data_IF_355730500678
#
_entry.id   IF_355730500678
#
_cell.length_a   1.000
_cell.length_b   1.000
_cell.length_c   1.000
_cell.angle_alpha   90.00
_cell.angle_beta   90.00
_cell.angle_gamma   90.00
#
_symmetry.space_group_name_H-M   'P 1'
#
loop_
_entity.id
_entity.type
_entity.pdbx_description
1 polymer ?
#
# COMPACT_ATOMS: atom_id res chain seq x y z
N UNK A 1 -33.06 -22.74 25.48
CA UNK A 1 -32.51 -21.89 25.14
C UNK A 1 -31.59 -21.36 25.96
N UNK A 2 -29.82 -22.07 26.63
CA UNK A 2 -29.27 -21.95 27.20
C UNK A 2 -28.19 -20.81 26.13
N UNK A 3 -28.45 -19.59 26.80
CA UNK A 3 -27.64 -18.47 26.69
C UNK A 3 -26.12 -18.34 26.71
N UNK A 4 -25.52 -18.94 26.07
CA UNK A 4 -24.06 -19.55 26.18
C UNK A 4 -23.32 -18.29 25.60
N UNK A 5 -23.47 -16.93 26.58
CA UNK A 5 -23.07 -16.13 26.37
C UNK A 5 -21.27 -15.99 26.16
N UNK A 6 -21.11 -16.07 24.99
CA UNK A 6 -19.45 -15.12 24.99
C UNK A 6 -19.24 -14.32 25.99
N UNK A 7 -18.21 -14.49 26.54
CA UNK A 7 -17.84 -14.11 27.61
C UNK A 7 -17.35 -12.52 27.42
N UNK A 8 -18.43 -11.59 27.87
CA UNK A 8 -17.76 -9.90 26.88
C UNK A 8 -16.21 -9.73 27.62
N UNK A 9 -15.86 -9.63 26.66
CA UNK A 9 -14.22 -8.59 26.49
C UNK A 9 -14.21 -7.55 27.54
N UNK A 10 -15.21 -6.89 28.21
CA UNK A 10 -15.52 -6.39 29.61
C UNK A 10 -15.82 -7.15 30.48
N UNK A 11 -16.30 -7.94 30.74
CA UNK A 11 -16.29 -9.16 31.86
C UNK A 11 -14.82 -9.74 32.17
N UNK A 12 -14.25 -9.82 30.87
CA UNK A 12 -13.01 -10.15 30.59
C UNK A 12 -12.13 -9.50 31.48
N UNK A 13 -11.97 -8.18 31.51
CA UNK A 13 -11.49 -7.13 32.13
C UNK A 13 -12.00 -7.22 33.33
N UNK A 14 -12.99 -7.02 34.01
CA UNK A 14 -13.61 -6.93 35.36
C UNK A 14 -12.97 -8.04 35.96
N UNK A 15 -13.23 -9.15 35.64
CA UNK A 15 -12.62 -10.49 35.89
C UNK A 15 -11.10 -10.09 36.59
N UNK A 16 -10.02 -9.93 35.71
CA UNK A 16 -9.04 -9.85 35.89
C UNK A 16 -8.55 -8.48 36.97
N UNK A 17 -9.38 -7.01 37.19
CA UNK A 17 -9.28 -6.32 37.72
C UNK A 17 -9.25 -6.47 38.76
N UNK A 18 -10.74 -6.84 39.08
CA UNK A 18 -11.44 -7.91 40.87
C UNK A 18 -9.89 -8.84 41.22
N UNK A 19 -9.62 -10.10 40.02
CA UNK A 19 -8.68 -10.95 40.74
C UNK A 19 -7.07 -9.58 41.31
N UNK A 20 -6.89 -8.64 40.66
CA UNK A 20 -5.58 -8.31 40.83
C UNK A 20 -5.76 -7.96 42.74
N UNK A 21 -7.45 -7.31 43.21
CA UNK A 21 -7.42 -6.47 44.52
C UNK A 21 -7.33 -7.68 45.19
N UNK A 22 -7.37 -8.86 44.92
CA UNK A 22 -7.37 -9.91 45.79
C UNK A 22 -6.17 -10.38 46.63
N UNK A 23 -5.59 -9.59 47.23
CA UNK A 23 -4.45 -9.57 48.01
C UNK A 23 -3.34 -10.54 47.56
N UNK A 24 -2.23 -9.82 46.97
CA UNK A 24 -0.88 -10.51 46.98
C UNK A 24 -0.18 -10.85 48.60
N UNK A 25 0.19 -12.46 48.85
CA UNK A 25 0.81 -12.50 49.92
C UNK A 25 2.23 -11.83 49.48
N UNK A 26 3.09 -11.52 50.74
CA UNK A 26 3.96 -11.03 50.88
C UNK A 26 5.22 -11.80 50.19
N UNK A 27 5.91 -11.91 48.82
CA UNK A 27 7.14 -12.46 48.22
C UNK A 27 8.16 -12.56 49.35
N UNK A 28 9.18 -13.46 49.39
CA UNK A 28 10.60 -12.75 50.07
C UNK A 28 11.13 -12.43 48.95
N UNK A 29 12.32 -11.43 49.36
CA UNK A 29 13.33 -10.63 49.04
C UNK A 29 14.56 -11.50 47.84
N UNK A 30 14.20 -11.55 46.96
CA UNK A 30 15.37 -12.58 45.78
C UNK A 30 16.33 -11.87 45.85
N UNK A 31 17.93 -12.43 46.00
CA UNK A 31 18.90 -11.63 45.96
C UNK A 31 19.64 -11.25 44.52
N UNK A 32 20.40 -10.10 44.23
CA UNK A 32 21.12 -9.36 43.20
C UNK A 32 21.48 -10.16 42.92
N UNK A 33 21.87 -10.29 41.22
CA UNK A 33 22.77 -10.43 40.00
C UNK A 33 24.11 -9.44 40.21
N UNK A 34 25.23 -10.23 39.63
CA UNK A 34 26.81 -9.45 39.38
C UNK A 34 26.66 -8.96 38.02
N UNK A 35 27.09 -8.08 37.47
CA UNK A 35 27.30 -7.60 36.39
C UNK A 35 28.58 -8.10 35.91
N UNK A 36 28.46 -7.99 34.33
CA UNK A 36 29.71 -7.94 33.82
C UNK A 36 30.05 -7.85 32.20
N UNK A 37 30.85 -6.83 31.76
CA UNK A 37 31.64 -5.84 30.68
C UNK A 37 31.81 -6.41 29.33
N UNK A 38 32.10 -5.85 28.50
CA UNK A 38 32.62 -5.75 27.29
C UNK A 38 33.20 -6.40 26.45
N UNK A 39 32.58 -6.43 25.07
CA UNK A 39 34.01 -6.71 23.95
C UNK A 39 33.67 -6.05 22.53
N UNK A 40 34.36 -5.29 22.24
CA UNK A 40 35.36 -4.62 20.72
C UNK A 40 34.56 -5.41 19.73
N UNK A 41 34.55 -4.78 18.50
CA UNK A 41 34.44 -5.17 17.01
C UNK A 41 35.94 -5.44 16.61
N UNK A 42 36.25 -5.14 15.49
CA UNK A 42 35.76 -4.73 13.75
C UNK A 42 36.21 -5.76 12.81
N UNK A 43 35.46 -5.44 11.67
CA UNK A 43 36.28 -5.35 10.16
C UNK A 43 35.33 -5.11 9.26
N UNK A 44 35.60 -4.07 8.28
CA UNK A 44 35.48 -3.52 6.89
C UNK A 44 36.02 -4.62 6.48
N UNK A 45 35.53 -5.12 4.89
CA UNK A 45 35.86 -5.42 3.63
C UNK A 45 35.12 -4.96 2.31
N UNK A 46 35.97 -4.73 1.72
CA UNK A 46 36.15 -3.99 0.03
C UNK A 46 35.54 -5.04 -0.91
N UNK A 47 34.37 -4.28 -1.54
CA UNK A 47 34.38 -4.89 -3.01
C UNK A 47 34.00 -3.74 -4.67
N UNK A 48 34.81 -3.85 -4.97
CA UNK A 48 34.89 -3.07 -6.18
C UNK A 48 34.60 -3.44 -7.33
N UNK A 49 33.65 -3.40 -8.16
CA UNK A 49 33.63 -3.98 -9.72
C UNK A 49 32.12 -3.29 -10.25
N UNK A 50 32.44 -2.45 -11.44
CA UNK A 50 33.20 -2.71 -12.10
C UNK A 50 32.63 -2.71 -13.85
N UNK A 51 31.23 -1.36 -14.15
CA UNK A 51 30.53 -2.27 -15.67
C UNK A 51 30.32 -1.19 -16.07
N UNK A 52 31.10 -1.06 -17.34
CA UNK A 52 31.30 0.13 -18.26
C UNK A 52 30.20 -0.21 -19.47
N UNK A 53 29.13 0.50 -20.02
CA UNK A 53 28.05 0.68 -20.35
C UNK A 53 28.77 1.79 -21.91
N UNK A 54 29.38 1.35 -22.47
CA UNK A 54 29.51 1.92 -24.30
C UNK A 54 28.74 2.90 -24.66
N UNK A 55 29.16 3.95 -25.85
CA UNK A 55 27.98 4.73 -26.07
C UNK A 55 28.11 4.02 -27.40
N UNK A 56 26.31 3.61 -27.66
CA UNK A 56 25.93 3.65 -28.87
C UNK A 56 25.75 4.64 -29.82
N UNK A 57 26.22 4.54 -30.97
CA UNK A 57 26.69 5.49 -31.99
C UNK A 57 25.09 5.34 -32.88
N UNK A 58 24.10 6.79 -33.05
CA UNK A 58 22.93 6.81 -33.95
C UNK A 58 23.64 7.41 -34.90
N UNK A 59 23.64 6.40 -36.23
CA UNK A 59 23.82 6.61 -37.50
C UNK A 59 22.53 7.33 -38.21
N UNK A 60 22.61 8.74 -38.74
CA UNK A 60 21.57 9.28 -39.42
C UNK A 60 21.99 9.11 -41.00
N UNK A 61 20.55 8.83 -41.74
CA UNK A 61 20.36 8.27 -42.62
C UNK A 61 20.45 9.34 -44.14
N UNK A 62 21.98 9.58 -45.02
CA UNK A 62 21.94 10.66 -45.89
C UNK A 62 20.98 10.33 -46.72
N UNK A 63 19.99 11.13 -47.16
CA UNK A 63 19.32 11.68 -48.28
C UNK A 63 20.11 11.50 -49.74
N UNK A 64 20.18 11.04 -50.22
CA UNK A 64 20.89 11.60 -51.97
C UNK A 64 19.78 12.34 -52.75
N UNK A 65 20.39 13.51 -52.89
CA UNK A 65 19.54 14.23 -54.09
C UNK A 65 19.88 13.82 -55.50
N UNK A 66 19.00 13.64 -56.03
CA UNK A 66 18.84 12.97 -57.51
C UNK A 66 18.66 14.39 -58.33
N UNK A 67 19.51 14.97 -59.13
CA UNK A 67 19.88 16.60 -59.83
C UNK A 67 19.04 15.79 -61.22
N UNK A 68 18.04 15.91 -61.43
CA UNK A 68 17.71 15.83 -63.21
C UNK A 68 17.81 17.63 -63.95
N UNK A 69 18.44 17.18 -64.66
CA UNK A 69 18.25 18.20 -65.69
C UNK A 69 18.00 19.46 -66.05
N UNK A 70 18.66 20.32 -66.28
CA UNK A 70 18.53 21.68 -66.94
C UNK A 70 17.82 21.60 -68.10
N UNK A 71 16.52 22.06 -67.96
CA UNK A 71 15.72 22.86 -69.56
C UNK A 71 15.99 23.86 -69.14
N UNK A 72 16.30 24.58 -70.40
CA UNK A 72 16.31 25.99 -70.75
C UNK A 72 14.48 26.42 -70.65
N UNK A 73 14.48 27.37 -69.63
CA UNK A 73 13.30 28.27 -69.83
C UNK A 73 13.36 29.55 -70.37
N UNK A 74 12.37 29.82 -71.23
CA UNK A 74 12.05 30.98 -71.81
C UNK A 74 11.60 31.99 -70.17
N UNK A 75 12.07 33.11 -70.58
CA UNK A 75 11.39 33.88 -69.43
C UNK A 75 10.59 34.69 -69.87
N UNK A 76 9.45 35.29 -69.32
CA UNK A 76 8.11 35.85 -69.69
C UNK A 76 7.09 35.13 -70.16
N UNK A 77 6.66 34.29 -69.67
CA UNK A 77 4.88 34.87 -69.37
C UNK A 77 4.57 35.18 -67.90
N UNK A 78 4.42 36.28 -67.79
CA UNK A 78 3.18 37.09 -66.56
C UNK A 78 2.36 35.91 -65.91
N UNK A 79 2.79 34.37 -65.12
CA UNK A 79 1.84 33.54 -64.62
C UNK A 79 1.15 34.81 -63.93
N UNK A 80 -0.23 34.55 -64.06
CA UNK A 80 -1.71 34.85 -63.28
C UNK A 80 -1.02 33.76 -62.00
N UNK A 81 -1.53 35.38 -60.60
CA UNK A 81 -1.64 35.05 -59.45
C UNK A 81 -2.17 33.14 -58.43
N UNK A 82 -1.09 32.80 -58.58
CA UNK A 82 -1.33 31.34 -58.58
C UNK A 82 -2.13 31.19 -57.51
N UNK A 83 -3.71 30.22 -58.09
CA UNK A 83 -4.39 30.15 -56.71
C UNK A 83 -4.00 28.78 -56.18
N UNK A 84 -3.29 28.52 -55.13
CA UNK A 84 -3.27 27.11 -54.79
C UNK A 84 -4.50 26.22 -53.80
N UNK A 85 -5.43 26.68 -53.68
CA UNK A 85 -7.12 26.78 -52.93
C UNK A 85 -6.87 24.75 -53.36
N UNK A 86 -6.99 24.44 -54.79
CA UNK A 86 -7.12 23.20 -55.06
C UNK A 86 -5.23 22.26 -54.41
N UNK A 87 -4.45 22.83 -54.83
CA UNK A 87 -3.54 22.38 -53.68
C UNK A 87 -3.99 22.14 -52.01
N UNK A 88 -4.54 23.29 -51.32
CA UNK A 88 -4.50 23.45 -50.37
C UNK A 88 -5.56 21.90 -49.97
N UNK A 89 -6.48 21.65 -51.03
CA UNK A 89 -7.43 20.87 -50.32
C UNK A 89 -6.92 19.48 -50.71
N UNK A 90 -5.75 19.35 -51.38
CA UNK A 90 -5.69 17.81 -51.90
C UNK A 90 -4.51 17.95 -50.68
N UNK A 91 -3.75 18.62 -49.98
CA UNK A 91 -2.83 18.48 -48.81
C UNK A 91 -3.71 18.30 -47.67
N UNK A 92 -4.76 19.15 -47.24
CA UNK A 92 -5.74 18.57 -46.40
C UNK A 92 -6.72 17.32 -45.98
N UNK A 93 -6.44 16.97 -47.34
CA UNK A 93 -6.96 15.58 -47.39
C UNK A 93 -5.98 14.60 -47.26
N UNK A 94 -4.73 14.72 -47.50
CA UNK A 94 -3.77 13.61 -47.38
C UNK A 94 -3.08 13.73 -46.20
N UNK A 95 -3.54 14.96 -45.58
CA UNK A 95 -3.20 14.88 -43.96
C UNK A 95 -4.20 14.93 -43.29
N UNK A 96 -5.04 14.69 -43.63
CA UNK A 96 -6.42 14.75 -42.76
C UNK A 96 -6.78 15.74 -41.53
N UNK A 97 -6.29 16.03 -42.15
CA UNK A 97 -6.91 17.51 -41.38
C UNK A 97 -8.35 17.91 -40.64
N UNK A 98 -8.84 18.50 -40.05
CA UNK A 98 -10.15 18.67 -39.40
C UNK A 98 -10.72 20.01 -40.26
N UNK A 99 -12.50 19.51 -40.56
CA UNK A 99 -13.15 20.47 -41.11
C UNK A 99 -12.77 21.90 -41.06
N UNK A 100 -12.44 22.42 -39.90
CA UNK A 100 -11.94 23.73 -39.31
C UNK A 100 -10.60 24.03 -39.98
N UNK A 101 -9.50 22.96 -39.84
CA UNK A 101 -8.34 23.43 -40.35
C UNK A 101 -8.01 23.90 -41.61
N UNK A 102 -8.94 22.78 -42.60
CA UNK A 102 -9.04 22.40 -43.80
C UNK A 102 -9.20 24.18 -44.51
N UNK A 103 -10.41 24.34 -44.08
CA UNK A 103 -11.48 25.93 -44.14
C UNK A 103 -10.34 27.27 -43.98
N UNK A 104 -9.51 27.24 -42.81
CA UNK A 104 -8.28 27.98 -42.46
C UNK A 104 -7.43 27.91 -43.38
N UNK A 105 -6.69 26.80 -44.04
CA UNK A 105 -5.90 26.81 -44.77
C UNK A 105 -6.03 26.91 -46.31
N UNK A 106 -7.32 26.73 -46.60
CA UNK A 106 -8.36 27.22 -48.20
C UNK A 106 -7.99 28.72 -47.51
N UNK A 107 -8.73 29.67 -46.68
CA UNK A 107 -8.64 30.77 -46.56
C UNK A 107 -6.83 31.47 -46.51
N UNK A 108 -6.09 30.65 -46.10
CA UNK A 108 -4.81 30.78 -46.38
C UNK A 108 -3.95 30.49 -47.40
N UNK A 109 -4.63 30.00 -48.49
CA UNK A 109 -3.78 29.50 -50.02
C UNK A 109 -4.32 30.89 -50.69
N UNK A 110 -5.26 31.86 -50.59
CA UNK A 110 -5.69 32.66 -51.04
C UNK A 110 -5.45 33.97 -50.69
N UNK A 111 -4.54 34.33 -49.85
CA UNK A 111 -3.56 35.32 -49.30
C UNK A 111 -2.80 35.57 -50.03
N UNK A 112 -2.61 36.72 -50.34
CA UNK A 112 -1.35 37.19 -50.66
C UNK A 112 0.18 37.02 -50.58
N UNK A 113 1.03 36.70 -51.09
CA UNK A 113 2.52 36.39 -50.18
C UNK A 113 2.72 37.05 -49.10
N UNK A 114 2.73 38.45 -49.08
CA UNK A 114 2.91 39.55 -48.09
C UNK A 114 2.18 39.09 -46.72
N UNK A 115 0.78 38.99 -47.28
CA UNK A 115 -0.28 38.57 -46.19
C UNK A 115 0.09 37.10 -45.41
N UNK A 116 0.50 36.33 -46.06
CA UNK A 116 1.10 34.74 -46.03
C UNK A 116 2.27 34.53 -44.92
N UNK A 117 2.88 35.64 -45.33
CA UNK A 117 4.34 35.66 -44.72
C UNK A 117 4.20 36.25 -43.43
N UNK A 118 3.22 37.29 -43.09
CA UNK A 118 2.34 38.07 -41.96
C UNK A 118 1.40 36.83 -41.49
N UNK A 119 0.60 36.39 -41.55
CA UNK A 119 0.21 35.13 -41.00
C UNK A 119 1.12 34.40 -40.53
N UNK A 120 2.00 33.43 -41.01
CA UNK A 120 2.64 32.51 -40.26
C UNK A 120 3.77 32.86 -39.47
N UNK A 121 3.96 34.54 -39.50
CA UNK A 121 4.92 34.76 -38.54
C UNK A 121 3.79 34.95 -37.15
N UNK A 122 2.86 35.59 -37.73
CA UNK A 122 1.66 35.65 -36.16
C UNK A 122 1.07 34.19 -35.73
N UNK A 123 0.84 33.00 -36.27
CA UNK A 123 0.96 31.80 -35.78
C UNK A 123 2.11 31.56 -35.15
N UNK A 124 3.55 31.58 -36.06
CA UNK A 124 4.67 31.07 -35.27
C UNK A 124 4.64 31.98 -33.43
N UNK A 125 4.19 33.06 -33.71
CA UNK A 125 4.42 33.82 -32.47
C UNK A 125 3.04 33.14 -31.69
N UNK A 126 2.00 33.19 -32.04
CA UNK A 126 1.17 32.53 -31.04
C UNK A 126 1.49 30.68 -30.68
N UNK A 127 2.25 30.01 -31.67
CA UNK A 127 2.59 28.80 -31.04
C UNK A 127 4.31 29.23 -29.99
N UNK A 128 4.86 30.13 -29.88
CA UNK A 128 5.55 30.64 -29.17
C UNK A 128 5.22 30.72 -27.81
N UNK A 129 4.29 31.60 -27.90
CA UNK A 129 3.54 31.98 -26.83
C UNK A 129 2.72 31.35 -26.01
N UNK A 130 2.16 29.94 -26.69
CA UNK A 130 1.46 28.58 -26.11
C UNK A 130 2.91 27.80 -25.59
N UNK A 131 4.12 27.61 -26.11
CA UNK A 131 5.25 27.23 -26.05
C UNK A 131 5.65 27.28 -24.51
N UNK A 132 5.48 28.63 -24.48
CA UNK A 132 6.21 29.50 -22.85
C UNK A 132 5.08 28.94 -21.93
N UNK A 133 3.72 28.88 -21.92
CA UNK A 133 2.89 28.33 -21.50
C UNK A 133 2.49 26.74 -21.38
N UNK A 134 3.38 26.28 -21.73
CA UNK A 134 3.45 24.52 -21.40
C UNK A 134 4.41 24.45 -19.97
N UNK A 135 4.37 24.52 -19.34
CA UNK A 135 4.99 24.18 -18.20
C UNK A 135 5.35 22.54 -18.30
N UNK A 136 6.31 21.98 -18.92
CA UNK A 136 6.28 20.27 -18.60
C UNK A 136 5.56 19.57 -17.45
N UNK A 137 4.80 18.81 -17.45
CA UNK A 137 4.47 18.60 -16.59
C UNK A 137 5.30 18.12 -15.72
N UNK A 138 5.70 18.38 -14.29
CA UNK A 138 6.99 17.88 -13.49
C UNK A 138 6.31 16.47 -13.48
N UNK A 139 7.37 15.53 -14.27
CA UNK A 139 7.29 14.09 -14.61
C UNK A 139 7.22 13.53 -13.27
N UNK A 140 5.69 12.89 -13.21
CA UNK A 140 5.34 12.30 -12.29
C UNK A 140 6.21 11.22 -11.41
N UNK A 141 6.37 12.15 -10.62
CA UNK A 141 7.70 10.50 -9.77
C UNK A 141 7.14 9.32 -9.43
N UNK A 142 7.78 8.57 -10.19
CA UNK A 142 7.73 7.59 -10.92
C UNK A 142 8.58 6.61 -9.39
N UNK A 143 7.48 5.71 -8.34
CA UNK A 143 8.45 5.25 -7.27
C UNK A 143 9.12 3.96 -7.41
N UNK A 144 10.56 3.60 -6.96
CA UNK A 144 11.17 2.92 -7.41
C UNK A 144 10.68 1.47 -7.20
N UNK A 145 10.57 0.37 -7.74
CA UNK A 145 9.59 -0.91 -7.47
C UNK A 145 9.96 -1.20 -6.30
N UNK A 146 11.29 -1.96 -5.92
CA UNK A 146 11.98 -2.49 -4.80
C UNK A 146 11.20 -1.30 -3.64
N UNK A 147 11.59 -0.38 -3.58
CA UNK A 147 10.84 0.83 -2.44
C UNK A 147 8.77 0.32 -2.46
N UNK A 148 8.18 0.13 -3.40
CA UNK A 148 7.11 -0.04 -3.34
C UNK A 148 7.17 -1.28 -2.49
N UNK A 149 7.86 -2.59 -3.12
CA UNK A 149 8.12 -4.11 -2.68
C UNK A 149 8.01 -3.72 -0.76
N UNK A 150 8.94 -3.03 -0.37
CA UNK A 150 9.50 -2.35 0.81
C UNK A 150 8.18 -1.96 1.45
N UNK A 151 7.85 -0.97 1.04
CA UNK A 151 6.76 -0.34 1.66
C UNK A 151 5.26 -1.35 2.06
N UNK A 152 5.13 -2.23 0.60
CA UNK A 152 4.00 -3.53 0.88
C UNK A 152 4.30 -4.71 2.13
N UNK A 153 5.66 -5.10 1.83
CA UNK A 153 5.98 -5.75 3.20
C UNK A 153 5.91 -5.30 4.80
N UNK A 154 6.63 -4.08 4.52
CA UNK A 154 6.87 -3.01 5.75
C UNK A 154 5.35 -3.05 6.23
N UNK A 155 4.32 -2.34 5.50
CA UNK A 155 2.89 -2.70 5.99
C UNK A 155 2.05 -3.56 6.51
N UNK A 156 2.38 -4.89 5.86
CA UNK A 156 1.74 -5.92 6.67
C UNK A 156 2.45 -6.75 7.65
N UNK A 157 3.87 -6.12 7.85
CA UNK A 157 4.56 -6.69 9.06
C UNK A 157 4.13 -5.95 10.29
N UNK A 158 3.70 -4.33 10.25
CA UNK A 158 3.05 -3.55 11.13
C UNK A 158 1.95 -3.67 11.64
N UNK A 159 1.11 -4.34 10.66
CA UNK A 159 -0.20 -4.62 10.87
C UNK A 159 -0.56 -6.18 11.64
N UNK A 160 0.52 -7.18 11.21
CA UNK A 160 0.64 -8.05 11.47
C UNK A 160 1.25 -8.28 13.28
N UNK A 161 2.11 -7.15 13.53
CA UNK A 161 2.70 -7.31 14.86
C UNK A 161 1.66 -7.65 16.38
N UNK A 162 2.44 -8.64 16.84
CA UNK A 162 1.64 -8.63 17.93
C UNK A 162 1.37 -7.56 19.14
N UNK A 163 2.37 -6.45 19.20
CA UNK A 163 2.23 -5.22 19.57
C UNK A 163 1.90 -4.07 19.55
N UNK A 164 1.29 -4.05 18.10
CA UNK A 164 0.41 -3.09 17.39
C UNK A 164 0.29 -2.08 18.12
N UNK A 165 0.04 -0.85 18.80
CA UNK A 165 -0.60 0.14 19.22
C UNK A 165 -2.25 0.24 18.72
N UNK A 166 -2.03 0.72 17.47
CA UNK A 166 -3.07 0.49 16.94
C UNK A 166 -3.16 0.60 15.29
N UNK A 167 -4.11 0.82 14.50
CA UNK A 167 -4.45 0.36 13.26
C UNK A 167 -5.16 1.39 11.94
N UNK A 168 -5.54 2.52 12.46
CA UNK A 168 -6.01 3.52 11.53
C UNK A 168 -5.23 5.08 12.49
N UNK A 169 -4.86 4.92 13.30
CA UNK A 169 -4.41 6.35 14.67
C UNK A 169 -3.54 7.09 13.91
N UNK A 170 -3.39 8.20 13.06
CA UNK A 170 -2.87 8.87 12.31
C UNK A 170 -1.52 9.61 12.97
N UNK A 171 -1.31 10.24 14.38
CA UNK A 171 -0.54 10.22 15.13
C UNK A 171 0.57 9.57 15.44
N UNK A 172 0.17 8.12 16.53
CA UNK A 172 1.28 7.36 16.63
C UNK A 172 0.80 6.07 15.85
N UNK A 173 0.69 5.95 14.74
CA UNK A 173 0.01 5.35 13.54
C UNK A 173 1.46 4.35 12.69
N UNK A 174 0.29 3.16 12.34
CA UNK A 174 1.40 2.11 11.33
C UNK A 174 2.12 3.28 10.84
N UNK A 175 1.31 4.00 10.03
CA UNK A 175 2.09 5.08 8.75
C UNK A 175 3.51 5.76 9.31
N UNK A 176 3.21 6.06 10.52
CA UNK A 176 4.60 6.99 11.24
C UNK A 176 5.27 5.81 11.76
N UNK A 177 5.09 5.25 12.16
CA UNK A 177 6.05 3.76 12.21
C UNK A 177 7.16 3.10 11.06
N UNK A 178 5.76 3.25 9.79
CA UNK A 178 6.68 2.40 8.80
C UNK A 178 7.28 3.62 8.44
N UNK A 179 7.26 5.01 7.91
CA UNK A 179 8.21 5.94 7.55
C UNK A 179 9.29 5.89 7.92
N UNK A 180 9.66 5.80 9.94
CA UNK A 180 10.38 5.53 10.54
C UNK A 180 11.60 4.64 9.70
N UNK A 181 10.36 3.30 10.12
CA UNK A 181 11.68 2.32 9.45
C UNK A 181 11.97 2.24 8.32
N UNK A 182 11.52 3.13 7.74
CA UNK A 182 12.23 2.95 6.00
C UNK A 182 12.97 4.63 5.91
N UNK A 183 13.09 5.33 7.03
CA UNK A 183 14.45 6.47 6.64
C UNK A 183 15.47 5.64 7.45
N UNK A 184 15.31 4.63 8.57
CA UNK A 184 15.88 3.74 9.05
C UNK A 184 16.94 2.66 8.84
N UNK A 185 16.16 2.52 7.21
CA UNK A 185 16.41 1.75 6.35
C UNK A 185 18.41 1.29 6.09
N UNK A 186 19.07 0.29 5.59
CA UNK A 186 20.78 1.01 5.43
C UNK A 186 20.57 0.57 4.33
N UNK A 187 19.23 0.51 3.70
CA UNK A 187 19.22 0.75 1.64
C UNK A 187 19.36 2.36 1.50
N UNK A 188 19.02 2.95 2.59
CA UNK A 188 18.55 4.83 2.63
C UNK A 188 17.70 4.95 1.70
N UNK A 189 16.80 3.79 1.63
CA UNK A 189 14.97 4.06 0.46
C UNK A 189 14.56 5.86 0.65
N UNK A 190 15.02 6.48 1.69
CA UNK A 190 14.68 7.84 2.14
C UNK A 190 15.66 8.77 2.54
N UNK A 191 16.26 9.40 0.94
CA UNK A 191 17.53 10.24 1.47
C UNK A 191 17.14 11.60 1.70
N UNK A 192 17.96 12.59 2.32
CA UNK A 192 17.58 13.52 2.68
C UNK A 192 17.49 14.36 1.44
N UNK A 193 17.52 14.17 0.22
CA UNK A 193 17.10 14.93 -1.01
C UNK A 193 15.98 14.56 -1.42
N UNK A 194 15.35 13.65 -1.11
CA UNK A 194 13.54 12.97 -1.34
C UNK A 194 12.99 13.96 -0.19
N UNK A 195 13.30 13.86 1.09
CA UNK A 195 13.27 14.52 2.11
C UNK A 195 12.95 15.28 2.18
N UNK A 196 13.64 16.19 1.79
CA UNK A 196 13.52 17.81 0.99
C UNK A 196 12.46 18.05 0.53
N UNK A 197 12.36 17.28 -0.80
CA UNK A 197 11.50 17.19 -2.31
C UNK A 197 9.92 16.57 -1.72
N UNK A 198 8.79 17.93 -1.36
CA UNK A 198 7.40 17.57 -1.21
C UNK A 198 7.02 16.96 -2.13
N UNK A 199 7.00 16.64 -3.38
CA UNK A 199 6.23 16.04 -4.39
C UNK A 199 6.36 14.58 -4.32
N UNK A 200 7.83 14.17 -4.10
CA UNK A 200 8.20 13.10 -3.87
C UNK A 200 7.94 12.29 -3.05
N UNK A 201 7.64 13.36 -1.66
CA UNK A 201 7.50 12.69 -0.33
C UNK A 201 6.02 12.47 0.24
N UNK A 202 5.22 13.28 -0.53
CA UNK A 202 4.11 12.94 -1.01
C UNK A 202 3.72 11.87 -1.53
N UNK A 203 4.14 11.72 -2.73
CA UNK A 203 3.77 10.22 -3.07
C UNK A 203 4.51 9.20 -2.69
N UNK A 204 5.38 8.87 -2.26
CA UNK A 204 5.30 7.46 -0.95
C UNK A 204 4.78 7.54 -0.05
N UNK A 205 4.23 8.59 0.64
CA UNK A 205 3.09 9.01 1.54
C UNK A 205 1.92 8.26 1.72
N UNK A 206 1.56 8.72 0.22
CA UNK A 206 0.29 8.26 -0.35
C UNK A 206 0.73 6.94 -1.11
N UNK A 207 1.52 6.19 -1.27
CA UNK A 207 1.27 5.03 -1.64
C UNK A 207 1.54 4.14 0.05
N UNK A 208 2.23 4.62 0.62
CA UNK A 208 2.37 4.00 1.57
C UNK A 208 0.46 4.36 2.81
N UNK A 209 -0.09 4.60 2.80
CA UNK A 209 -1.59 5.06 3.20
C UNK A 209 -2.31 3.88 2.34
N UNK A 210 -2.38 3.65 0.77
CA UNK A 210 -3.16 3.14 -0.14
C UNK A 210 -2.61 1.65 0.08
N UNK A 211 -0.98 1.14 0.72
CA UNK A 211 -0.67 -0.32 1.01
C UNK A 211 -1.38 -0.55 2.33
N UNK A 212 -1.15 0.07 3.48
CA UNK A 212 -1.96 0.43 4.81
C UNK A 212 -3.15 -0.09 4.59
N UNK A 213 -3.91 0.51 3.92
CA UNK A 213 -5.49 0.75 3.60
C UNK A 213 -5.61 -0.83 2.71
N UNK A 214 -4.81 -1.24 2.02
CA UNK A 214 -5.51 -2.43 1.41
C UNK A 214 -5.21 -3.64 2.14
N UNK A 215 -4.13 -4.16 2.66
CA UNK A 215 -3.43 -5.00 3.53
C UNK A 215 -4.72 -4.81 4.87
N UNK A 216 -5.19 -4.06 5.73
CA UNK A 216 -6.48 -4.29 5.86
C UNK A 216 -7.45 -4.55 5.57
N UNK A 217 -7.44 -4.25 4.48
CA UNK A 217 -8.80 -4.89 3.74
C UNK A 217 -8.67 -6.71 3.17
N UNK A 218 -7.30 -6.61 3.09
CA UNK A 218 -7.29 -8.50 2.87
C UNK A 218 -7.57 -8.63 4.01
N UNK A 219 -6.76 -8.59 5.55
CA UNK A 219 -6.94 -9.02 6.42
C UNK A 219 -8.19 -9.49 6.89
N UNK A 220 -9.07 -8.25 6.96
CA UNK A 220 -10.50 -7.97 7.56
C UNK A 220 -11.06 -8.98 6.93
N UNK A 221 -10.86 -9.15 5.29
CA UNK A 221 -11.46 -10.05 4.16
C UNK A 221 -11.63 -11.40 4.90
N UNK A 222 -10.36 -12.03 4.95
CA UNK A 222 -9.74 -13.21 5.61
C UNK A 222 -10.29 -13.65 7.49
N UNK A 223 -10.26 -12.50 7.71
CA UNK A 223 -10.92 -13.11 8.95
C UNK A 223 -12.36 -13.23 9.05
N UNK A 224 -13.08 -12.32 8.46
CA UNK A 224 -14.55 -12.36 8.39
C UNK A 224 -15.01 -13.37 7.60
N UNK A 225 -14.32 -14.13 6.68
CA UNK A 225 -14.46 -15.71 5.93
C UNK A 225 -14.07 -16.80 6.68
N UNK A 226 -13.33 -16.54 7.40
CA UNK A 226 -13.32 -17.49 8.56
C UNK A 226 -14.64 -17.95 9.52
N UNK A 227 -14.73 -16.81 9.47
CA UNK A 227 -16.55 -16.74 10.53
C UNK A 227 -17.88 -17.89 9.66
N UNK A 228 -18.07 -16.93 8.43
CA UNK A 228 -19.05 -17.82 7.68
C UNK A 228 -19.01 -18.81 7.71
N UNK A 229 -18.02 -20.00 7.75
CA UNK A 229 -18.14 -21.26 7.24
C UNK A 229 -18.32 -21.97 9.07
N UNK A 230 -18.58 -21.00 10.08
CA UNK A 230 -19.47 -21.59 11.28
C UNK A 230 -20.66 -20.96 11.62
N UNK A 231 -21.76 -20.27 10.56
CA UNK A 231 -22.88 -19.83 10.36
C UNK A 231 -23.71 -20.70 10.09
N UNK A 232 -23.14 -21.02 8.71
CA UNK A 232 -23.83 -21.90 7.85
C UNK A 232 -24.64 -23.47 8.08
N UNK A 233 -23.60 -23.89 9.23
CA UNK A 233 -23.61 -25.31 9.75
C UNK A 233 -24.89 -25.55 10.86
N UNK A 234 -24.86 -23.68 11.19
CA UNK A 234 -26.15 -24.04 12.75
C UNK A 234 -27.49 -23.89 12.27
N UNK A 235 -28.19 -23.51 11.44
CA UNK A 235 -29.20 -23.82 10.53
C UNK A 235 -30.28 -25.16 10.83
N UNK A 236 -29.63 -26.11 10.30
CA UNK A 236 -30.05 -27.04 9.87
C UNK A 236 -30.28 -28.53 10.82
N UNK A 237 -29.94 -28.31 11.99
CA UNK A 237 -30.35 -29.19 12.89
C UNK A 237 -30.16 -28.97 14.86
N UNK A 238 -31.51 -28.65 15.03
CA UNK A 238 -31.93 -27.74 15.77
C UNK A 238 -32.03 -29.33 17.28
N UNK A 239 -31.01 -29.97 17.32
CA UNK A 239 -31.48 -31.02 18.18
C UNK A 239 -30.09 -31.59 19.26
N UNK A 240 -29.04 -31.05 19.03
CA UNK A 240 -27.89 -31.55 20.10
C UNK A 240 -27.64 -30.29 20.50
N UNK A 241 -27.63 -30.22 22.08
CA UNK A 241 -27.39 -29.28 22.41
C UNK A 241 -25.55 -29.53 23.07
N UNK A 242 -24.74 -29.44 22.72
CA UNK A 242 -23.17 -29.69 22.79
C UNK A 242 -22.36 -28.80 22.90
N UNK A 243 -21.59 -27.68 23.15
CA UNK A 243 -20.53 -27.22 22.66
C UNK A 243 -19.37 -27.82 21.70
N UNK A 244 -19.89 -28.83 20.81
CA UNK A 244 -19.02 -29.36 19.51
C UNK A 244 -18.61 -28.34 18.91
N UNK A 245 -17.11 -28.31 18.14
CA UNK A 245 -16.06 -27.50 17.36
C UNK A 245 -17.38 -27.49 16.15
N UNK A 246 -17.59 -26.39 15.71
CA UNK A 246 -17.51 -26.16 14.46
C UNK A 246 -16.60 -27.41 13.54
N UNK A 247 -17.60 -27.69 12.79
CA UNK A 247 -16.75 -29.16 11.93
C UNK A 247 -15.47 -28.76 10.81
N UNK A 248 -15.92 -27.40 10.25
CA UNK A 248 -14.86 -26.81 9.24
C UNK A 248 -15.04 -25.52 10.03
N UNK A 249 -14.59 -25.09 10.93
CA UNK A 249 -13.93 -23.70 11.37
C UNK A 249 -12.34 -23.76 11.25
N UNK A 250 -11.83 -22.49 10.56
CA UNK A 250 -10.48 -22.33 10.42
C UNK A 250 -9.84 -22.70 11.72
N UNK A 251 -8.94 -23.43 12.54
CA UNK A 251 -8.28 -22.97 13.90
C UNK A 251 -7.10 -22.05 13.80
N UNK A 252 -7.17 -21.43 14.95
CA UNK A 252 -6.31 -20.02 14.70
C UNK A 252 -4.44 -19.94 14.14
N UNK A 253 -4.51 -21.63 14.06
CA UNK A 253 -2.82 -21.66 13.48
C UNK A 253 -3.35 -21.69 12.04
N UNK A 254 -4.38 -22.12 11.44
CA UNK A 254 -4.52 -22.12 9.93
C UNK A 254 -4.86 -20.87 9.76
N UNK A 255 -5.47 -20.00 10.35
CA UNK A 255 -5.91 -18.72 9.97
C UNK A 255 -4.45 -17.73 10.13
N UNK A 256 -3.90 -17.76 11.07
CA UNK A 256 -2.14 -17.42 10.79
C UNK A 256 -1.42 -17.55 9.82
N UNK A 257 -1.43 -18.64 9.26
CA UNK A 257 -0.76 -19.39 8.24
C UNK A 257 -1.31 -18.33 7.28
N UNK A 258 -2.95 -18.40 6.46
CA UNK A 258 -3.94 -17.78 5.54
C UNK A 258 -3.43 -16.26 5.77
N UNK A 259 -3.47 -15.68 6.39
CA UNK A 259 -3.03 -14.04 6.68
C UNK A 259 -1.56 -14.13 6.34
N UNK A 260 -0.57 -14.68 6.77
CA UNK A 260 1.01 -14.54 6.48
C UNK A 260 0.98 -14.94 4.83
N UNK A 261 0.27 -15.72 4.10
CA UNK A 261 0.21 -16.00 3.07
C UNK A 261 -0.84 -15.20 2.08
N UNK A 262 -1.05 -13.95 2.63
CA UNK A 262 -1.41 -12.53 1.97
C UNK A 262 -0.40 -11.77 1.42
N UNK A 263 1.02 -12.19 2.11
CA UNK A 263 2.14 -11.29 2.00
C UNK A 263 3.24 -12.52 1.34
N UNK A 264 3.05 -13.06 0.69
CA UNK A 264 3.99 -14.69 -0.53
C UNK A 264 5.27 -13.79 -0.51
N UNK A 265 5.04 -12.61 -0.82
CA UNK A 265 7.02 -11.73 -0.97
C UNK A 265 7.59 -11.31 0.51
N UNK A 266 6.86 -11.42 1.56
CA UNK A 266 7.40 -11.49 2.60
C UNK A 266 7.98 -11.92 2.74
N UNK A 267 9.97 -11.69 3.01
CA UNK A 267 10.87 -12.77 2.87
C UNK A 267 10.79 -13.41 4.45
N UNK A 268 11.35 -14.78 4.68
CA UNK A 268 11.42 -15.19 5.79
C UNK A 268 11.37 -14.84 6.99
N UNK A 269 10.63 -14.38 7.28
CA UNK A 269 11.12 -13.63 8.82
C UNK A 269 9.75 -13.74 9.56
N UNK A 270 8.93 -14.09 9.04
CA UNK A 270 6.94 -14.09 10.05
C UNK A 270 6.83 -15.37 10.17
N UNK A 271 7.43 -15.80 11.37
CA UNK A 271 6.83 -17.46 12.16
C UNK A 271 5.50 -16.99 12.50
N UNK A 272 4.49 -18.38 12.68
CA UNK A 272 3.45 -17.94 13.36
C UNK A 272 3.37 -18.18 15.00
N UNK A 273 3.28 -17.27 15.82
CA UNK A 273 3.95 -17.35 17.49
C UNK A 273 2.68 -17.42 18.07
N UNK A 274 2.85 -17.68 19.59
CA UNK A 274 2.11 -17.63 20.26
C UNK A 274 0.56 -15.85 20.26
N UNK A 275 2.25 -15.52 20.27
CA UNK A 275 1.66 -13.70 20.71
C UNK A 275 1.08 -13.56 19.22
N UNK A 276 1.04 -13.32 17.91
CA UNK A 276 0.59 -13.24 16.69
C UNK A 276 -0.60 -14.50 16.72
N UNK A 277 -0.87 -15.59 17.30
CA UNK A 277 -1.88 -16.40 17.49
C UNK A 277 -2.89 -15.63 18.42
N UNK A 278 -2.67 -15.21 19.66
CA UNK A 278 -3.24 -14.07 20.10
C UNK A 278 -3.85 -13.08 20.09
N UNK A 279 -3.04 -12.46 19.23
CA UNK A 279 -3.77 -11.40 18.45
C UNK A 279 -4.59 -11.24 17.54
N UNK A 280 -4.18 -12.21 16.24
CA UNK A 280 -5.27 -12.99 15.54
C UNK A 280 -6.69 -13.31 16.15
N UNK A 281 -6.53 -14.01 16.87
CA UNK A 281 -7.82 -14.82 18.06
C UNK A 281 -8.50 -12.79 18.49
N UNK A 282 -7.84 -11.89 19.03
CA UNK A 282 -8.53 -11.00 19.06
C UNK A 282 -9.07 -10.15 18.10
N UNK A 283 -8.07 -10.48 17.07
CA UNK A 283 -9.03 -9.05 15.85
C UNK A 283 -10.53 -10.18 15.47
N UNK A 284 -10.37 -11.78 15.58
CA UNK A 284 -11.76 -12.39 15.23
C UNK A 284 -12.90 -12.36 16.06
N UNK A 285 -12.56 -12.42 17.51
CA UNK A 285 -13.20 -11.93 18.48
C UNK A 285 -14.32 -10.32 18.10
N UNK A 286 -13.12 -9.39 17.70
CA UNK A 286 -13.92 -8.13 17.43
C UNK A 286 -14.54 -8.41 15.88
N UNK A 287 -14.19 -8.90 15.03
CA UNK A 287 -14.89 -9.33 13.93
C UNK A 287 -16.57 -10.22 14.00
N UNK A 288 -16.66 -11.22 15.23
CA UNK A 288 -17.90 -12.12 15.07
C UNK A 288 -18.49 -11.08 15.84
N UNK A 289 -18.04 -10.16 16.70
CA UNK A 289 -19.48 -9.10 17.59
C UNK A 289 -19.70 -8.10 16.35
N UNK A 290 -18.81 -8.10 15.45
CA UNK A 290 -19.66 -6.79 14.53
C UNK A 290 -20.71 -7.38 13.62
N UNK A 291 -20.00 -8.55 12.74
CA UNK A 291 -21.19 -9.79 12.48
C UNK A 291 -22.33 -9.68 13.25
N UNK A 292 -22.37 -9.55 14.44
CA UNK A 292 -23.40 -9.66 15.05
C UNK A 292 -24.50 -8.62 15.28
N UNK A 293 -23.56 -7.23 15.34
CA UNK A 293 -24.49 -6.50 15.81
C UNK A 293 -25.04 -5.75 14.50
N UNK A 294 -24.23 -5.58 13.19
CA UNK A 294 -24.38 -4.72 11.73
C UNK A 294 -24.84 -5.82 10.90
N UNK A 295 -26.52 -5.88 10.39
CA UNK A 295 -27.17 -5.73 9.19
C UNK A 295 -26.80 -5.19 7.56
N UNK A 296 -26.29 -3.83 8.60
CA UNK A 296 -25.80 -2.86 7.15
C UNK A 296 -24.61 -2.37 7.03
N UNK A 297 -23.48 -2.48 7.81
CA UNK A 297 -22.10 -1.60 7.54
C UNK A 297 -21.11 -2.29 8.75
N UNK A 298 -20.12 -3.12 7.62
CA UNK A 298 -19.00 -4.07 7.94
C UNK A 298 -18.09 -2.56 8.13
N UNK A 299 -18.65 -1.49 8.25
CA UNK A 299 -17.63 -0.53 8.17
C UNK A 299 -16.80 -0.08 9.61
N UNK A 300 -17.22 -0.17 10.47
CA UNK A 300 -16.37 -0.20 11.62
C UNK A 300 -15.48 -0.90 12.61
N UNK A 301 -15.22 -1.62 11.85
CA UNK A 301 -13.88 -2.84 12.51
C UNK A 301 -12.90 -2.17 12.76
N UNK A 302 -12.02 -1.55 12.50
CA UNK A 302 -10.73 -1.06 13.01
C UNK A 302 -10.55 0.07 13.70
N UNK A 303 -12.22 0.52 13.47
CA UNK A 303 -11.70 1.87 14.96
C UNK A 303 -12.29 1.12 16.18
N UNK A 304 -13.32 0.28 15.89
CA UNK A 304 -13.35 -0.81 17.29
C UNK A 304 -12.52 -1.75 17.59
N UNK A 305 -11.00 -1.95 16.46
CA UNK A 305 -10.60 -3.00 17.24
C UNK A 305 -9.33 -1.77 17.92
N UNK A 306 -8.91 -0.43 17.48
CA UNK A 306 -8.68 0.42 17.85
C UNK A 306 -8.76 0.77 19.35
N UNK A 307 -10.32 0.94 19.21
CA UNK A 307 -10.92 1.65 20.57
C UNK A 307 -10.76 0.55 21.67
N UNK A 308 -10.82 -0.64 21.22
CA UNK A 308 -10.74 -1.71 22.37
C UNK A 308 -9.65 -2.24 22.80
N UNK A 309 -8.48 -1.70 21.92
CA UNK A 309 -6.75 -1.75 22.46
C UNK A 309 -6.55 -0.52 23.00
N UNK A 310 -7.30 0.29 23.16
CA UNK A 310 -7.08 1.50 23.83
C UNK A 310 -7.65 0.96 25.16
N UNK A 311 -8.68 0.88 25.32
CA UNK A 311 -9.59 0.44 26.27
C UNK A 311 -8.60 -0.45 27.84
N UNK A 312 -8.16 -1.60 26.35
CA UNK A 312 -7.06 -2.86 27.25
C UNK A 312 -6.04 -1.97 28.28
N UNK A 313 -5.37 -1.42 27.45
CA UNK A 313 -4.02 -0.51 27.80
C UNK A 313 -4.26 0.69 28.90
N UNK A 314 -6.11 0.97 29.18
CA UNK A 314 -6.13 1.90 30.63
C UNK A 314 -6.43 1.57 31.25
N UNK A 315 -7.09 0.12 30.79
CA UNK A 315 -7.62 -0.49 32.26
C UNK A 315 -6.64 -1.94 32.77
N UNK A 316 -5.48 -1.81 31.52
CA UNK A 316 -4.43 -2.87 31.97
C UNK A 316 -3.67 -2.09 32.09
N UNK A 317 -3.02 -1.46 33.19
CA UNK A 317 -1.65 -1.06 32.99
C UNK A 317 -0.42 -1.70 32.87
N UNK A 318 -0.29 -3.04 33.29
CA UNK A 318 0.49 -3.60 34.12
C UNK A 318 0.17 -5.09 32.67
N UNK A 319 1.80 -5.49 31.90
CA UNK A 319 2.36 -6.10 30.93
C UNK A 319 1.61 -7.23 31.41
N UNK A 320 1.98 -7.85 32.13
CA UNK A 320 1.32 -8.84 32.92
C UNK A 320 -0.51 -9.44 32.72
N UNK A 321 -1.10 -8.51 33.33
CA UNK A 321 -2.32 -8.58 32.40
C UNK A 321 -3.00 -8.29 31.23
N UNK A 322 -2.05 -7.53 30.95
CA UNK A 322 -2.59 -7.91 29.20
C UNK A 322 -1.98 -9.15 28.46
N UNK A 323 -1.22 -9.69 28.91
CA UNK A 323 -0.45 -10.82 28.54
C UNK A 323 -2.12 -11.49 28.76
N UNK A 324 -2.38 -11.78 30.11
CA UNK A 324 -3.59 -12.83 30.56
C UNK A 324 -4.72 -12.06 30.00
N UNK A 325 -4.95 -11.16 29.66
CA UNK A 325 -6.20 -10.93 29.15
C UNK A 325 -6.23 -11.35 27.50
N UNK A 326 -5.15 -11.39 27.09
CA UNK A 326 -5.04 -11.70 25.45
C UNK A 326 -5.00 -13.31 25.22
N UNK A 327 -4.54 -13.51 26.45
CA UNK A 327 -4.09 -15.13 26.54
C UNK A 327 -5.71 -16.26 26.34
N UNK A 328 -6.91 -15.15 27.60
CA UNK A 328 -7.91 -15.72 27.90
C UNK A 328 -8.74 -15.60 26.71
N UNK A 329 -8.68 -14.53 25.55
CA UNK A 329 -9.30 -14.67 23.99
C UNK A 329 -8.96 -15.57 23.50
N UNK A 330 -7.67 -16.31 23.28
CA UNK A 330 -7.30 -17.00 22.92
C UNK A 330 -7.47 -18.56 22.91
N UNK A 331 -7.52 -18.95 24.44
CA UNK A 331 -8.29 -19.72 25.35
C UNK A 331 -9.65 -20.23 24.63
N UNK A 332 -10.42 -19.05 24.64
CA UNK A 332 -11.76 -18.98 24.39
C UNK A 332 -12.07 -19.28 22.30
N UNK A 333 -11.12 -18.70 21.83
CA UNK A 333 -10.89 -18.78 20.27
C UNK A 333 -10.45 -20.28 20.50
N UNK A 334 -9.60 -20.95 20.73
CA UNK A 334 -9.56 -22.36 20.77
C UNK A 334 -10.23 -23.38 21.46
N UNK A 335 -11.69 -22.98 21.94
CA UNK A 335 -12.22 -23.40 22.54
C UNK A 335 -13.74 -23.78 21.41
N UNK A 336 -13.60 -22.41 20.44
CA UNK A 336 -14.59 -22.56 19.69
C UNK A 336 -14.74 -23.31 18.19
N UNK A 337 -12.91 -22.98 17.71
CA UNK A 337 -12.79 -22.91 16.21
C UNK A 337 -11.88 -24.33 16.36
N UNK A 338 -11.46 -24.86 17.15
CA UNK A 338 -10.95 -26.11 17.42
C UNK A 338 -9.71 -25.91 18.05
N UNK A 339 -9.28 -26.77 18.88
CA UNK A 339 -7.58 -26.84 19.58
C UNK A 339 -6.48 -27.01 18.82
N UNK A 340 -5.55 -26.32 19.31
CA UNK A 340 -4.41 -26.38 18.41
C UNK A 340 -3.03 -26.48 20.02
N UNK A 341 -2.04 -27.48 19.73
CA UNK A 341 -0.86 -27.60 20.47
C UNK A 341 0.21 -26.13 20.56
N UNK A 342 -0.32 -25.21 21.18
CA UNK A 342 0.10 -24.11 21.46
C UNK A 342 1.99 -24.20 21.52
N UNK A 343 2.27 -25.51 22.38
CA UNK A 343 3.59 -25.71 22.41
C UNK A 343 4.66 -26.17 21.66
N UNK A 344 3.78 -26.44 20.14
CA UNK A 344 5.10 -26.40 18.96
C UNK A 344 5.08 -25.30 18.54
N UNK A 345 4.44 -24.50 18.72
CA UNK A 345 5.12 -22.95 18.26
C UNK A 345 6.61 -22.65 18.47
N UNK A 346 7.46 -21.79 17.97
CA UNK A 346 8.73 -21.55 18.31
C UNK A 346 8.30 -20.46 19.49
N UNK A 347 8.92 -20.00 20.56
CA UNK A 347 9.13 -19.27 21.57
C UNK A 347 9.95 -18.08 20.58
N UNK A 348 9.04 -16.90 20.87
CA UNK A 348 9.76 -15.16 20.13
C UNK A 348 10.72 -15.14 20.63
#
# INVERSE_FOLDING_TARGET
>A
MSDSRAVSMQELRLSLINSKAASPDPIPATPALPANPDSAGPATDNFEDGDVFGPTDFSSPSSQSTASAIGQFNPSCKRPLEDLTQYAATVAHTRKLQRKDEVELERFAKLDTDHKLIWIAGTLLKVHEGQEKLTIPEAAYTLLKSLEAQIDHLSFTLLMDPHAAAYINTKIGPLSVLMEKLEQSAEGWITKAIKNDKSKMDTILSKARSRLMHRRSDIKRILFASLAVAISDAEDDTTAGNNAPVADARNIYVLCEDLLNICKRSGPGIQVTVQLCARVAFLREIATRESATTSNGISKFWENVDKELASTRTDLTDATMQSMFFGKILDNDLKIYGKFDLNSLKAS
#
